data_IF_798974137191
#
_entry.id   IF_798974137191
#
_cell.length_a   1.000
_cell.length_b   1.000
_cell.length_c   1.000
_cell.angle_alpha   90.00
_cell.angle_beta   90.00
_cell.angle_gamma   90.00
#
_symmetry.space_group_name_H-M   'P 1'
#
loop_
_entity.id
_entity.type
_entity.pdbx_description
1 polymer ?
#
# COMPACT_ATOMS: atom_id res chain seq x y z
N UNK A 1 27.72 -0.47 -39.16
CA UNK A 1 27.35 0.66 -38.30
C UNK A 1 25.55 -0.35 -38.01
N UNK A 2 25.68 -1.32 -37.03
CA UNK A 2 24.49 -1.64 -36.72
C UNK A 2 24.02 -1.22 -36.16
N UNK A 3 22.49 -0.78 -36.41
CA UNK A 3 21.37 0.05 -35.67
C UNK A 3 20.47 -1.93 -35.11
N UNK A 4 20.80 -1.77 -34.20
CA UNK A 4 20.19 -2.98 -33.66
C UNK A 4 18.68 -2.38 -32.99
N UNK A 5 17.64 -3.01 -33.98
CA UNK A 5 16.30 -2.49 -33.69
C UNK A 5 15.82 -3.12 -32.23
N UNK A 6 15.22 -2.76 -31.08
CA UNK A 6 14.75 -2.95 -29.98
C UNK A 6 13.21 -3.73 -30.42
N UNK A 7 13.15 -4.86 -29.64
CA UNK A 7 11.97 -6.04 -29.61
C UNK A 7 11.23 -4.69 -28.86
N UNK A 8 10.27 -5.26 -29.56
CA UNK A 8 9.14 -4.44 -27.66
C UNK A 8 9.11 -5.58 -26.83
N UNK A 9 8.98 -5.05 -25.64
CA UNK A 9 9.06 -6.07 -24.41
C UNK A 9 7.34 -6.36 -24.73
N UNK A 10 7.13 -7.47 -24.71
CA UNK A 10 5.79 -8.42 -24.63
C UNK A 10 5.56 -8.18 -22.96
N UNK A 11 4.97 -7.28 -22.52
CA UNK A 11 4.34 -7.15 -20.84
C UNK A 11 3.21 -7.82 -20.94
N UNK A 12 3.63 -9.21 -20.55
CA UNK A 12 2.57 -9.90 -20.14
C UNK A 12 1.97 -9.48 -18.75
N UNK A 13 0.50 -9.10 -19.01
CA UNK A 13 -0.51 -8.65 -18.24
C UNK A 13 -0.26 -9.15 -17.09
N UNK A 14 -0.02 -9.34 -16.54
CA UNK A 14 -0.69 -9.56 -14.78
C UNK A 14 -1.70 -8.87 -14.05
N UNK A 15 -2.40 -9.94 -13.24
CA UNK A 15 -3.53 -9.75 -13.08
C UNK A 15 -3.49 -8.75 -11.72
N UNK A 16 -3.61 -7.55 -11.98
CA UNK A 16 -4.17 -6.62 -11.27
C UNK A 16 -5.29 -6.91 -10.29
N UNK A 17 -5.75 -8.39 -9.41
CA UNK A 17 -6.29 -8.06 -8.33
C UNK A 17 -6.07 -7.74 -6.96
N UNK A 18 -5.69 -6.47 -6.72
CA UNK A 18 -5.41 -5.95 -5.24
C UNK A 18 -7.20 -5.45 -4.77
N UNK A 19 -7.60 -6.94 -4.21
CA UNK A 19 -8.46 -7.24 -3.00
C UNK A 19 -8.04 -6.35 -2.20
N UNK A 20 -7.83 -5.49 -1.67
CA UNK A 20 -7.33 -4.83 -0.12
C UNK A 20 -8.88 -5.23 0.22
N UNK A 21 -9.04 -5.65 1.92
CA UNK A 21 -9.52 -5.93 2.74
C UNK A 21 -10.00 -4.41 3.16
N UNK A 22 -11.67 -3.70 3.05
CA UNK A 22 -11.37 -2.45 3.65
C UNK A 22 -11.25 -2.17 5.09
N UNK A 23 -10.92 -1.03 5.48
CA UNK A 23 -10.00 -0.25 6.12
C UNK A 23 -11.15 -0.05 7.09
N UNK A 24 -11.35 -1.41 8.53
CA UNK A 24 -11.70 -1.31 9.97
C UNK A 24 -11.09 -0.96 10.76
N UNK A 25 -11.73 -0.36 11.46
CA UNK A 25 -10.57 -0.12 12.85
C UNK A 25 -10.40 -1.34 13.28
N UNK A 26 -8.56 -1.10 13.60
CA UNK A 26 -8.24 -2.60 14.58
C UNK A 26 -9.51 -3.20 15.40
N UNK A 27 -9.46 -4.29 15.62
CA UNK A 27 -10.76 -5.34 15.78
C UNK A 27 -10.60 -4.74 17.44
N UNK A 28 -9.42 -4.30 18.30
CA UNK A 28 -8.68 -4.27 19.32
C UNK A 28 -9.56 -2.92 19.66
N UNK A 29 -9.08 -1.87 19.30
CA UNK A 29 -9.57 -0.40 19.38
C UNK A 29 -11.52 -0.43 19.61
N UNK A 30 -11.94 -1.13 18.54
CA UNK A 30 -13.66 -1.33 18.95
C UNK A 30 -14.12 -1.94 20.20
N UNK A 31 -13.48 -2.86 20.56
CA UNK A 31 -13.41 -3.81 21.55
C UNK A 31 -13.45 -2.90 23.05
N UNK A 32 -12.24 -2.24 22.74
CA UNK A 32 -12.14 -1.60 23.94
C UNK A 32 -13.08 -0.17 24.22
N UNK A 33 -13.25 -0.31 23.39
CA UNK A 33 -14.58 1.34 23.35
C UNK A 33 -15.44 0.59 23.77
N UNK A 34 -16.24 -0.16 23.28
CA UNK A 34 -17.16 -1.26 23.56
C UNK A 34 -17.25 -1.71 25.32
N UNK A 35 -16.26 -2.25 25.56
CA UNK A 35 -16.01 -2.53 26.84
C UNK A 35 -16.44 -1.24 27.74
N UNK A 36 -15.62 0.33 27.17
CA UNK A 36 -16.23 0.86 28.14
C UNK A 36 -16.94 1.91 28.55
N UNK A 37 -17.83 1.82 27.09
CA UNK A 37 -19.71 2.05 27.46
C UNK A 37 -19.95 1.05 27.96
N UNK A 38 -19.64 -0.24 27.74
CA UNK A 38 -20.56 -0.98 28.71
C UNK A 38 -20.52 -1.08 29.86
N UNK A 39 -19.34 -0.47 31.00
CA UNK A 39 -18.86 -0.38 32.14
C UNK A 39 -19.74 1.32 32.32
N UNK A 40 -19.71 2.17 31.48
CA UNK A 40 -20.42 2.98 32.02
C UNK A 40 -21.58 2.82 32.29
N UNK A 41 -22.45 2.09 31.24
CA UNK A 41 -23.62 1.64 31.10
C UNK A 41 -24.06 1.27 32.79
N UNK A 42 -23.63 0.20 33.16
CA UNK A 42 -23.74 -0.36 34.07
C UNK A 42 -23.75 0.42 35.28
N UNK A 43 -22.43 1.30 35.31
CA UNK A 43 -22.72 2.32 36.47
C UNK A 43 -23.68 3.32 36.46
N UNK A 44 -24.68 3.75 35.83
CA UNK A 44 -25.11 4.67 35.19
C UNK A 44 -26.72 3.83 35.79
N UNK A 45 -26.81 2.76 35.51
CA UNK A 45 -28.20 2.31 35.69
C UNK A 45 -27.85 1.96 36.96
N UNK A 46 -26.77 1.10 37.71
CA UNK A 46 -26.78 0.66 39.26
C UNK A 46 -27.20 2.32 39.91
N UNK A 47 -26.36 3.53 39.47
CA UNK A 47 -27.10 4.87 39.71
C UNK A 47 -28.02 5.30 39.99
N UNK A 48 -28.91 4.75 38.91
CA UNK A 48 -30.12 4.92 38.98
C UNK A 48 -31.29 4.35 39.96
N UNK A 49 -30.84 2.99 39.74
CA UNK A 49 -31.58 1.78 41.06
C UNK A 49 -31.27 1.91 42.52
N UNK A 50 -30.04 2.55 42.55
CA UNK A 50 -30.03 2.47 44.04
C UNK A 50 -30.36 4.05 44.69
N UNK A 51 -30.63 5.23 43.53
CA UNK A 51 -31.19 6.15 44.19
C UNK A 51 -32.55 5.42 44.72
N UNK A 52 -33.26 4.86 43.88
CA UNK A 52 -34.86 3.98 44.18
C UNK A 52 -34.85 3.15 45.26
N UNK A 53 -34.24 2.56 45.89
CA UNK A 53 -34.10 2.39 47.73
C UNK A 53 -33.80 0.54 47.19
N UNK A 54 -33.94 0.22 46.05
CA UNK A 54 -33.94 -1.39 45.58
C UNK A 54 -32.83 -2.26 46.34
N UNK A 55 -33.45 -3.62 46.95
CA UNK A 55 -32.24 -4.00 47.52
C UNK A 55 -31.61 -4.55 46.49
N UNK A 56 -30.19 -5.04 46.57
CA UNK A 56 -29.47 -5.22 45.29
C UNK A 56 -29.86 -4.82 43.63
N UNK A 57 -29.54 -3.57 43.11
CA UNK A 57 -29.28 -2.92 42.43
C UNK A 57 -28.27 -3.32 41.02
N UNK A 58 -27.04 -4.23 41.67
CA UNK A 58 -26.34 -5.08 40.80
C UNK A 58 -26.46 -6.07 39.68
N UNK A 59 -27.71 -6.48 40.22
CA UNK A 59 -28.20 -7.78 39.31
C UNK A 59 -29.00 -6.90 38.26
N UNK A 60 -30.43 -6.34 38.04
CA UNK A 60 -30.94 -5.77 37.05
C UNK A 60 -29.47 -4.50 36.10
N UNK A 61 -28.67 -4.17 36.66
CA UNK A 61 -27.20 -3.31 36.31
C UNK A 61 -26.51 -4.57 35.46
N UNK A 62 -26.06 -5.56 35.85
CA UNK A 62 -25.86 -6.78 34.81
C UNK A 62 -26.72 -7.27 34.28
N UNK A 63 -27.49 -7.17 34.49
CA UNK A 63 -28.23 -8.31 33.11
C UNK A 63 -28.39 -6.82 31.69
N UNK A 64 -28.49 -5.61 32.10
CA UNK A 64 -28.04 -4.40 31.05
C UNK A 64 -27.43 -4.67 30.59
N UNK A 65 -26.17 -4.52 31.03
CA UNK A 65 -24.35 -4.28 30.91
C UNK A 65 -24.40 -5.64 30.03
N UNK A 66 -24.68 -7.02 29.93
CA UNK A 66 -24.52 -8.36 29.52
C UNK A 66 -25.29 -8.02 27.66
N UNK A 67 -26.59 -7.30 28.46
CA UNK A 67 -27.36 -7.40 26.85
C UNK A 67 -26.44 -6.72 25.98
N UNK A 68 -26.29 -5.44 26.40
CA UNK A 68 -26.02 -4.15 26.01
C UNK A 68 -24.66 -4.66 25.02
N UNK A 69 -23.73 -5.85 25.91
CA UNK A 69 -22.64 -5.88 25.23
C UNK A 69 -22.50 -6.83 24.11
N UNK A 70 -23.60 -7.60 24.41
CA UNK A 70 -24.03 -8.94 23.16
C UNK A 70 -25.18 -7.93 21.97
N UNK A 71 -25.33 -6.80 22.31
CA UNK A 71 -25.95 -5.95 21.46
C UNK A 71 -25.03 -5.25 20.25
N UNK A 72 -23.61 -4.77 21.41
CA UNK A 72 -22.94 -4.32 20.16
C UNK A 72 -21.96 -5.01 19.30
N UNK A 73 -21.48 -6.36 19.80
CA UNK A 73 -20.97 -7.53 18.99
C UNK A 73 -21.85 -7.66 18.24
N UNK A 74 -23.69 -7.87 18.18
CA UNK A 74 -24.29 -8.32 17.18
C UNK A 74 -24.81 -6.75 16.14
N UNK A 75 -24.35 -5.43 16.77
CA UNK A 75 -24.06 -4.42 15.72
C UNK A 75 -22.77 -4.49 14.75
N UNK A 76 -21.96 -5.16 15.58
CA UNK A 76 -20.79 -4.82 14.72
C UNK A 76 -20.41 -5.97 13.64
N UNK A 77 -21.48 -7.05 13.89
CA UNK A 77 -21.29 -7.63 13.43
C UNK A 77 -22.40 -7.41 11.92
N UNK A 78 -23.39 -7.26 12.36
CA UNK A 78 -24.48 -6.70 10.99
C UNK A 78 -24.14 -5.58 10.14
N UNK A 79 -23.10 -4.37 11.18
CA UNK A 79 -22.35 -3.02 10.32
C UNK A 79 -21.52 -3.50 9.45
N UNK A 80 -20.57 -4.69 9.23
CA UNK A 80 -19.66 -5.26 8.78
C UNK A 80 -20.19 -6.04 7.61
N UNK A 81 -21.18 -6.75 7.50
CA UNK A 81 -22.03 -7.70 7.16
C UNK A 81 -22.67 -6.60 5.46
N UNK A 82 -23.30 -5.68 6.24
CA UNK A 82 -23.76 -4.67 5.15
C UNK A 82 -22.78 -3.52 4.42
N UNK A 83 -21.54 -3.78 5.72
CA UNK A 83 -20.57 -2.23 4.62
C UNK A 83 -19.72 -3.39 3.72
N UNK A 84 -19.32 -4.66 4.06
CA UNK A 84 -18.94 -6.05 3.16
C UNK A 84 -19.80 -6.26 1.80
N UNK A 85 -21.15 -6.24 2.09
CA UNK A 85 -22.11 -6.34 0.86
C UNK A 85 -22.38 -5.10 0.00
N UNK A 86 -22.21 -3.73 0.81
CA UNK A 86 -21.82 -2.86 -0.51
C UNK A 86 -20.64 -2.52 -1.20
N UNK A 87 -19.77 -2.83 -0.38
CA UNK A 87 -18.50 -3.03 -0.94
C UNK A 87 -18.33 -4.28 -2.09
N UNK A 88 -19.07 -5.38 -1.67
CA UNK A 88 -19.24 -7.06 -2.59
C UNK A 88 -20.08 -6.12 -4.01
N UNK A 89 -21.08 -5.37 -3.83
CA UNK A 89 -21.92 -5.14 -4.77
C UNK A 89 -21.77 -3.69 -5.47
N UNK A 90 -20.41 -2.68 -5.02
CA UNK A 90 -19.23 -1.67 -5.84
C UNK A 90 -18.65 -2.91 -7.06
N UNK A 91 -18.34 -3.18 -5.87
CA UNK A 91 -17.05 -4.63 -6.81
C UNK A 91 -17.61 -5.38 -8.15
N UNK A 92 -18.75 -5.75 -7.65
CA UNK A 92 -19.16 -6.69 -8.73
C UNK A 92 -19.70 -5.66 -9.79
N UNK A 93 -20.47 -4.99 -9.66
CA UNK A 93 -20.66 -4.07 -10.95
C UNK A 93 -19.26 -3.19 -11.02
N UNK A 94 -18.40 -3.17 -10.60
CA UNK A 94 -17.14 -2.83 -11.62
C UNK A 94 -16.41 -4.18 -12.12
N UNK A 95 -16.30 -4.75 -11.64
CA UNK A 95 -16.32 -6.63 -12.36
C UNK A 95 -16.59 -6.62 -13.50
N UNK A 96 -18.41 -6.48 -13.54
CA UNK A 96 -19.18 -6.60 -14.75
C UNK A 96 -18.51 -6.03 -16.02
N UNK A 97 -18.32 -4.27 -15.07
CA UNK A 97 -18.41 -3.30 -16.11
C UNK A 97 -16.86 -3.71 -16.46
N UNK A 98 -15.68 -4.16 -16.30
CA UNK A 98 -14.54 -4.47 -16.70
C UNK A 98 -14.49 -5.61 -17.16
N UNK A 99 -15.54 -6.72 -17.09
CA UNK A 99 -15.61 -8.10 -17.74
C UNK A 99 -16.54 -7.55 -19.13
N UNK A 100 -17.17 -7.15 -19.23
CA UNK A 100 -17.84 -6.55 -20.71
C UNK A 100 -17.49 -5.45 -20.68
N UNK A 101 -16.29 -5.04 -20.45
CA UNK A 101 -15.20 -4.14 -21.16
C UNK A 101 -14.11 -5.26 -22.03
N UNK A 102 -14.18 -6.13 -21.53
CA UNK A 102 -12.77 -7.35 -21.80
C UNK A 102 -13.90 -7.85 -22.95
N UNK A 103 -15.05 -8.23 -23.20
CA UNK A 103 -15.63 -8.89 -24.01
C UNK A 103 -16.12 -8.00 -24.91
N UNK A 104 -15.76 -6.99 -25.38
CA UNK A 104 -15.38 -5.89 -26.39
C UNK A 104 -15.40 -7.15 -27.89
N UNK A 105 -16.02 -7.55 -29.14
CA UNK A 105 -15.50 -8.64 -29.78
C UNK A 105 -14.72 -7.88 -30.22
N UNK A 106 -13.80 -8.47 -30.95
CA UNK A 106 -11.79 -8.29 -31.66
C UNK A 106 -12.10 -8.26 -32.75
N UNK A 107 -13.58 -7.34 -33.43
CA UNK A 107 -13.57 -6.82 -34.35
C UNK A 107 -12.73 -5.68 -34.92
N UNK A 108 -12.02 -5.26 -35.55
CA UNK A 108 -11.05 -3.84 -35.69
C UNK A 108 -11.74 -2.82 -35.87
N UNK A 109 -12.33 -2.01 -34.37
CA UNK A 109 -13.31 -1.07 -34.09
C UNK A 109 -12.27 0.19 -34.16
N UNK A 110 -12.08 0.26 -35.63
CA UNK A 110 -11.11 1.59 -35.87
C UNK A 110 -11.44 2.93 -35.05
N UNK A 111 -11.27 3.53 -34.60
CA UNK A 111 -11.34 4.71 -33.61
C UNK A 111 -11.81 6.13 -34.90
N UNK A 112 -12.86 5.64 -34.74
CA UNK A 112 -13.54 6.87 -34.90
C UNK A 112 -13.35 8.24 -34.93
N UNK A 113 -13.56 9.62 -35.26
CA UNK A 113 -13.22 10.94 -34.18
C UNK A 113 -14.41 11.04 -33.57
N UNK A 114 -15.63 10.15 -33.73
CA UNK A 114 -16.51 10.73 -32.43
C UNK A 114 -16.16 9.65 -31.30
N UNK A 115 -15.53 8.58 -31.53
CA UNK A 115 -15.33 7.97 -30.58
C UNK A 115 -13.95 7.83 -30.21
N UNK A 116 -13.06 8.52 -30.38
CA UNK A 116 -12.32 9.44 -29.79
C UNK A 116 -12.62 10.15 -28.47
N UNK A 117 -13.15 11.64 -29.32
CA UNK A 117 -13.79 12.80 -28.79
C UNK A 117 -14.46 11.84 -27.47
N UNK A 118 -15.47 11.50 -27.64
CA UNK A 118 -16.21 10.73 -26.49
C UNK A 118 -15.26 10.13 -25.20
N UNK A 119 -14.60 9.33 -25.95
CA UNK A 119 -13.22 8.48 -24.74
C UNK A 119 -12.57 9.75 -24.20
N UNK A 120 -11.83 11.18 -24.93
CA UNK A 120 -11.27 11.74 -24.21
C UNK A 120 -12.06 13.14 -23.29
N UNK A 121 -13.78 13.26 -23.73
CA UNK A 121 -14.35 13.80 -23.00
C UNK A 121 -14.92 12.65 -21.91
N UNK A 122 -14.67 11.99 -21.27
CA UNK A 122 -14.77 10.75 -20.74
C UNK A 122 -13.58 11.02 -19.82
N UNK A 123 -12.71 10.38 -20.43
CA UNK A 123 -11.17 10.49 -19.18
C UNK A 123 -10.96 12.04 -18.98
N UNK A 124 -11.43 12.89 -19.30
CA UNK A 124 -11.14 14.58 -18.97
C UNK A 124 -12.35 14.67 -17.75
N UNK A 125 -13.44 14.04 -17.53
CA UNK A 125 -14.13 14.43 -16.87
C UNK A 125 -13.75 13.54 -15.69
N UNK A 126 -13.46 12.34 -15.47
CA UNK A 126 -13.03 11.51 -14.99
C UNK A 126 -12.20 12.09 -13.68
N UNK A 127 -10.55 12.38 -14.75
CA UNK A 127 -10.00 12.87 -13.97
C UNK A 127 -10.17 14.44 -13.05
N UNK A 128 -11.11 14.80 -13.62
CA UNK A 128 -11.34 15.93 -12.52
C UNK A 128 -11.95 16.17 -11.79
N UNK A 129 -13.48 14.87 -11.39
CA UNK A 129 -13.85 14.18 -10.68
C UNK A 129 -12.85 13.97 -10.21
N UNK A 130 -11.90 13.36 -10.38
CA UNK A 130 -10.76 12.45 -8.94
C UNK A 130 -9.46 13.49 -8.51
N UNK A 131 -9.41 14.88 -9.24
CA UNK A 131 -8.71 15.85 -8.99
C UNK A 131 -9.17 16.64 -7.63
N UNK A 132 -10.28 16.12 -7.31
CA UNK A 132 -11.86 16.85 -6.52
C UNK A 132 -11.49 15.75 -5.28
N UNK A 133 -11.21 14.59 -5.63
CA UNK A 133 -11.02 13.26 -4.71
C UNK A 133 -9.48 13.37 -4.23
N UNK A 134 -8.79 13.93 -4.31
CA UNK A 134 -7.15 13.67 -4.25
C UNK A 134 -6.79 12.92 -3.03
N UNK A 135 -7.42 11.91 -2.00
CA UNK A 135 -6.81 11.54 -0.95
C UNK A 135 -7.22 9.80 -1.03
N UNK A 136 -8.16 9.61 -2.11
CA UNK A 136 -8.03 8.19 -2.97
C UNK A 136 -7.33 7.55 -3.80
N UNK A 137 -6.30 6.74 -2.94
CA UNK A 137 -5.84 6.16 -4.63
C UNK A 137 -6.03 5.07 -5.73
N UNK A 138 -7.25 4.72 -5.02
CA UNK A 138 -7.90 4.03 -6.13
C UNK A 138 -8.55 4.63 -7.13
N UNK A 139 -9.28 5.87 -6.86
CA UNK A 139 -9.52 6.85 -8.25
C UNK A 139 -8.39 6.85 -8.85
N UNK A 140 -7.19 7.65 -8.74
CA UNK A 140 -6.40 7.87 -9.15
C UNK A 140 -5.77 6.49 -10.52
N UNK A 141 -5.32 5.19 -9.88
CA UNK A 141 -5.18 4.27 -10.17
C UNK A 141 -6.26 3.82 -11.44
N UNK A 142 -7.53 3.56 -11.10
CA UNK A 142 -8.77 3.53 -12.13
C UNK A 142 -8.62 4.23 -13.63
N UNK A 143 -8.59 5.67 -13.34
CA UNK A 143 -7.97 6.81 -14.61
C UNK A 143 -6.93 6.40 -14.75
N UNK A 144 -5.65 5.90 -14.24
CA UNK A 144 -4.66 5.52 -15.18
C UNK A 144 -4.65 4.90 -15.58
N UNK A 145 -5.37 3.35 -15.39
CA UNK A 145 -6.02 2.66 -16.55
C UNK A 145 -6.38 2.93 -17.89
N UNK A 146 -7.52 3.63 -17.55
CA UNK A 146 -8.45 3.84 -18.78
C UNK A 146 -7.00 4.91 -19.48
N UNK A 147 -6.04 5.70 -19.17
CA UNK A 147 -5.58 6.58 -19.94
C UNK A 147 -4.41 5.40 -20.61
N UNK A 148 -3.94 4.49 -19.57
CA UNK A 148 -3.11 3.30 -20.30
C UNK A 148 -3.99 2.71 -21.68
N UNK A 149 -5.17 2.04 -21.32
CA UNK A 149 -6.21 1.52 -22.31
C UNK A 149 -6.37 2.64 -23.47
N UNK A 150 -6.61 3.36 -23.60
CA UNK A 150 -6.65 4.57 -24.42
C UNK A 150 -5.01 4.80 -25.76
N UNK A 151 -3.92 4.84 -24.77
CA UNK A 151 -2.73 5.17 -25.19
C UNK A 151 -2.64 3.98 -26.10
N UNK A 152 -2.61 3.02 -25.61
CA UNK A 152 -2.55 1.44 -26.28
C UNK A 152 -3.14 1.54 -27.44
N UNK A 153 -4.66 1.96 -27.77
CA UNK A 153 -5.60 2.10 -28.60
C UNK A 153 -4.87 3.01 -29.26
N UNK A 154 -4.66 4.42 -28.81
CA UNK A 154 -4.04 5.82 -30.10
C UNK A 154 -2.92 5.27 -30.43
N UNK A 155 -1.74 4.32 -29.54
CA UNK A 155 -0.41 4.17 -30.70
C UNK A 155 -0.98 2.79 -31.54
N UNK A 156 -1.81 1.61 -31.23
CA UNK A 156 -2.12 0.89 -32.20
C UNK A 156 -2.99 1.63 -33.62
N UNK A 157 -3.50 2.63 -33.36
CA UNK A 157 -4.76 3.24 -34.40
C UNK A 157 -3.36 3.95 -35.43
N UNK A 158 -2.42 4.73 -34.62
CA UNK A 158 -1.33 5.58 -35.37
C UNK A 158 -0.59 5.05 -36.22
N UNK A 159 -0.60 3.52 -35.76
CA UNK A 159 0.59 2.45 -36.82
C UNK A 159 -0.04 2.04 -37.88
N UNK A 160 -1.78 2.54 -37.77
CA UNK A 160 -2.25 1.83 -39.32
C UNK A 160 -2.52 2.97 -40.06
N UNK A 161 -2.64 4.30 -39.33
CA UNK A 161 -3.06 5.54 -40.21
C UNK A 161 -2.17 6.42 -41.31
N UNK A 162 -2.14 6.80 -42.85
CA UNK A 162 -1.55 7.48 -43.16
C UNK A 162 -1.51 8.96 -42.71
N UNK A 163 -0.18 9.37 -42.26
CA UNK A 163 0.20 10.94 -41.84
C UNK A 163 -0.89 11.97 -42.48
N UNK A 164 -1.59 11.57 -43.68
CA UNK A 164 -2.35 12.72 -44.53
C UNK A 164 -4.05 12.44 -44.21
N UNK A 165 -4.14 11.47 -43.13
CA UNK A 165 -5.57 11.03 -42.38
C UNK A 165 -6.19 12.09 -41.58
N UNK A 166 -6.99 12.82 -41.89
CA UNK A 166 -7.92 13.79 -40.76
C UNK A 166 -7.92 13.64 -39.66
N UNK A 167 -7.90 11.99 -39.43
CA UNK A 167 -7.74 11.49 -38.32
C UNK A 167 -6.53 11.61 -37.13
N UNK A 168 -5.46 11.52 -37.47
CA UNK A 168 -4.03 11.41 -37.74
C UNK A 168 -3.82 12.78 -36.86
N UNK A 169 -4.14 13.65 -37.01
CA UNK A 169 -3.71 15.02 -36.51
C UNK A 169 -4.55 15.11 -34.69
N UNK A 170 -6.20 14.47 -34.64
CA UNK A 170 -7.28 14.79 -33.67
C UNK A 170 -6.62 13.69 -32.98
N UNK A 171 -6.07 11.93 -33.21
CA UNK A 171 -5.61 11.43 -32.33
C UNK A 171 -4.31 11.81 -31.28
N UNK A 172 -3.36 12.15 -32.65
CA UNK A 172 -1.84 12.46 -31.78
C UNK A 172 -2.17 13.82 -30.94
N UNK A 173 -3.25 14.64 -31.25
CA UNK A 173 -3.48 15.72 -29.94
C UNK A 173 -3.78 14.98 -28.84
N UNK A 174 -4.76 13.98 -28.94
CA UNK A 174 -5.58 13.37 -27.97
C UNK A 174 -4.68 12.36 -26.74
N UNK A 175 -3.52 11.56 -27.58
CA UNK A 175 -2.40 11.15 -27.23
C UNK A 175 -1.80 11.83 -26.23
N UNK A 176 -1.08 12.83 -26.47
CA UNK A 176 -0.27 13.88 -26.21
C UNK A 176 -1.22 14.39 -24.86
N UNK A 177 -2.41 14.79 -25.24
CA UNK A 177 -3.19 15.14 -23.49
C UNK A 177 -3.19 14.00 -22.79
N UNK A 178 -3.38 12.99 -23.23
CA UNK A 178 -3.78 12.02 -22.01
C UNK A 178 -2.35 11.36 -21.94
N UNK A 179 -1.31 11.51 -22.69
CA UNK A 179 0.36 11.22 -21.95
C UNK A 179 0.06 11.99 -20.39
N UNK A 180 -0.22 13.08 -20.49
CA UNK A 180 -0.37 14.03 -19.29
C UNK A 180 -1.04 13.35 -18.47
N UNK A 181 -2.27 13.27 -18.30
CA UNK A 181 -3.28 13.20 -17.29
C UNK A 181 -2.94 11.26 -16.61
N UNK A 182 -2.30 10.69 -17.86
CA UNK A 182 -1.60 9.47 -17.02
C UNK A 182 -0.74 9.23 -15.92
N UNK A 183 0.59 10.27 -16.82
CA UNK A 183 1.53 10.58 -15.31
C UNK A 183 1.49 11.04 -14.11
N UNK A 184 0.31 12.05 -14.51
CA UNK A 184 -0.54 12.65 -12.96
C UNK A 184 -0.98 11.42 -12.27
N UNK A 185 -1.73 10.68 -12.57
CA UNK A 185 -2.80 9.63 -12.40
C UNK A 185 -1.39 9.07 -11.52
N UNK A 186 -0.75 8.55 -12.13
CA UNK A 186 0.09 7.07 -11.93
C UNK A 186 1.05 8.00 -10.77
N UNK A 187 1.81 8.84 -10.60
CA UNK A 187 2.24 10.08 -9.37
C UNK A 187 1.40 10.02 -8.42
N UNK A 188 0.34 10.56 -8.50
CA UNK A 188 -0.90 10.84 -7.51
C UNK A 188 -1.38 9.22 -6.84
N UNK A 189 -1.58 8.26 -7.17
CA UNK A 189 -1.66 7.25 -7.16
C UNK A 189 -0.35 6.82 -6.09
N UNK A 190 0.37 6.39 -6.48
CA UNK A 190 1.97 5.90 -5.77
C UNK A 190 1.97 6.52 -4.94
N UNK A 191 2.35 8.10 -4.87
CA UNK A 191 2.51 8.91 -3.58
C UNK A 191 1.60 9.07 -2.87
N UNK A 192 0.59 9.28 -2.79
CA UNK A 192 -0.37 8.37 -2.11
C UNK A 192 -0.33 7.27 -1.16
N UNK A 193 -0.59 5.98 -2.05
CA UNK A 193 -0.71 4.97 -1.63
C UNK A 193 0.78 4.16 -0.85
N UNK A 194 2.52 4.83 -1.54
CA UNK A 194 3.24 4.76 -0.80
C UNK A 194 3.48 5.20 0.74
N UNK A 195 2.54 6.98 0.85
CA UNK A 195 2.42 7.70 2.28
C UNK A 195 1.49 6.49 2.93
N UNK A 196 0.89 6.12 2.71
CA UNK A 196 -0.57 5.17 3.62
C UNK A 196 0.45 4.08 4.19
N UNK A 197 1.33 3.45 3.09
CA UNK A 197 2.07 2.22 3.66
C UNK A 197 3.19 3.04 4.81
N UNK A 198 3.73 3.71 4.91
CA UNK A 198 4.98 4.35 4.96
C UNK A 198 4.42 4.44 6.68
N UNK A 199 3.16 4.87 6.96
CA UNK A 199 2.70 5.62 8.09
C UNK A 199 2.02 4.45 8.75
N UNK A 200 1.28 3.57 7.99
CA UNK A 200 1.39 2.31 8.55
C UNK A 200 2.83 1.50 9.19
N UNK A 201 3.72 1.33 8.39
CA UNK A 201 4.72 0.79 8.82
C UNK A 201 5.75 1.59 10.02
N UNK A 202 4.94 2.64 9.76
CA UNK A 202 5.64 3.48 11.68
C UNK A 202 4.83 3.60 12.64
N UNK A 203 3.78 2.80 12.86
CA UNK A 203 2.89 2.61 13.52
C UNK A 203 2.50 0.81 13.87
N UNK A 204 3.83 0.49 13.39
CA UNK A 204 4.06 -1.50 14.06
C UNK A 204 4.98 -0.91 15.19
N UNK A 205 4.62 -2.26 16.13
CA UNK A 205 5.56 -2.38 17.06
C UNK A 205 6.54 -3.46 16.76
N UNK A 206 6.32 -4.16 16.28
CA UNK A 206 7.00 -5.49 15.54
C UNK A 206 7.46 -5.26 14.40
N UNK A 207 9.20 -4.72 14.45
CA UNK A 207 9.93 -5.07 13.30
C UNK A 207 9.97 -5.27 12.43
N UNK A 208 9.59 -6.62 12.03
CA UNK A 208 9.33 -7.69 10.63
C UNK A 208 8.18 -6.78 10.24
N UNK A 209 6.84 -6.95 11.12
CA UNK A 209 5.76 -6.46 10.15
C UNK A 209 5.73 -4.48 9.72
N UNK A 210 6.74 -3.88 10.05
CA UNK A 210 7.41 -2.55 9.63
C UNK A 210 8.39 -2.89 8.50
N UNK A 211 9.20 -4.27 8.34
CA UNK A 211 9.92 -3.92 7.33
C UNK A 211 9.10 -4.34 6.05
N UNK A 212 8.08 -5.54 6.29
CA UNK A 212 6.90 -6.09 5.79
C UNK A 212 5.86 -5.30 5.01
N UNK A 213 5.61 -3.97 5.60
CA UNK A 213 4.67 -3.08 5.18
C UNK A 213 5.43 -1.85 4.58
N UNK A 214 6.43 -1.56 4.86
CA UNK A 214 7.47 -0.77 4.24
C UNK A 214 7.94 -1.45 2.94
N UNK A 215 8.07 -2.58 2.43
CA UNK A 215 8.22 -3.40 1.40
C UNK A 215 7.36 -3.07 0.47
N UNK A 216 5.86 -3.37 1.05
CA UNK A 216 4.88 -2.81 0.07
C UNK A 216 4.75 -1.75 -0.64
N UNK A 217 4.90 -0.70 0.40
CA UNK A 217 5.22 0.80 0.01
C UNK A 217 6.37 0.91 -1.09
N UNK A 218 7.33 0.38 -1.23
CA UNK A 218 8.44 0.28 -2.19
C UNK A 218 8.01 -0.61 -3.28
N UNK A 219 7.45 -1.69 -3.48
CA UNK A 219 6.49 -2.18 -4.40
C UNK A 219 6.14 -1.84 -5.20
N UNK A 220 5.50 -0.66 -4.63
CA UNK A 220 4.18 0.66 -5.38
C UNK A 220 4.68 1.30 -6.20
N UNK A 221 6.13 1.96 -5.73
CA UNK A 221 7.33 2.71 -6.29
C UNK A 221 7.43 2.39 -7.21
N UNK A 222 8.09 1.04 -7.02
CA UNK A 222 8.73 0.33 -8.38
C UNK A 222 7.97 -0.41 -9.37
N UNK A 223 6.13 -0.23 -8.90
CA UNK A 223 5.02 -0.44 -10.17
C UNK A 223 5.24 0.63 -10.69
N UNK A 224 5.14 1.78 -10.16
CA UNK A 224 4.95 3.22 -10.90
C UNK A 224 6.40 3.34 -11.49
N UNK A 225 7.68 2.80 -11.09
CA UNK A 225 8.90 3.12 -11.86
C UNK A 225 9.08 2.61 -13.34
N UNK A 226 8.10 1.22 -13.29
CA UNK A 226 8.11 0.51 -14.61
C UNK A 226 7.62 1.15 -15.68
N UNK A 227 6.48 2.29 -15.55
CA UNK A 227 6.38 2.80 -16.32
C UNK A 227 6.60 4.48 -17.07
N UNK A 228 7.16 5.38 -15.83
CA UNK A 228 8.36 6.19 -15.69
C UNK A 228 9.21 6.14 -14.91
N UNK A 229 10.43 5.25 -15.64
CA UNK A 229 11.67 5.04 -14.78
C UNK A 229 12.84 6.45 -14.50
N UNK A 230 12.49 7.59 -15.32
CA UNK A 230 13.67 8.49 -15.13
C UNK A 230 12.71 9.68 -13.87
N UNK A 231 11.22 9.10 -13.30
CA UNK A 231 10.80 9.92 -12.37
C UNK A 231 11.61 10.46 -11.14
N UNK A 232 11.90 11.95 -11.13
CA UNK A 232 13.03 12.14 -9.96
C UNK A 232 12.24 11.92 -8.78
N UNK A 233 10.98 12.17 -8.59
CA UNK A 233 9.69 11.64 -7.23
C UNK A 233 9.83 10.70 -6.62
N UNK A 234 9.51 9.76 -7.58
CA UNK A 234 9.70 8.35 -7.31
C UNK A 234 10.97 7.64 -6.79
N UNK A 235 11.57 8.13 -7.84
CA UNK A 235 12.99 7.44 -7.25
C UNK A 235 13.34 7.67 -5.89
N UNK A 236 13.41 9.00 -5.41
CA UNK A 236 14.02 9.56 -4.66
C UNK A 236 13.11 8.92 -3.07
N UNK A 237 11.35 8.83 -3.38
CA UNK A 237 10.86 7.84 -2.35
C UNK A 237 11.11 6.84 -2.19
N UNK A 238 11.48 6.46 -3.23
CA UNK A 238 11.81 5.13 -3.21
C UNK A 238 13.05 4.87 -2.74
N UNK A 239 14.21 5.82 -2.45
CA UNK A 239 15.36 5.37 -1.82
C UNK A 239 15.33 5.83 -0.24
N UNK A 240 14.53 6.86 0.32
CA UNK A 240 13.80 6.62 1.58
C UNK A 240 13.23 5.71 2.15
N UNK A 241 12.62 4.76 1.54
CA UNK A 241 12.15 3.62 1.74
C UNK A 241 13.14 2.26 1.91
N UNK A 242 14.11 2.29 0.73
CA UNK A 242 15.17 1.38 0.98
C UNK A 242 16.17 1.72 2.40
N UNK A 243 16.09 2.82 2.25
CA UNK A 243 17.00 3.30 3.77
C UNK A 243 16.61 2.89 5.10
N UNK A 244 14.94 3.64 4.93
CA UNK A 244 14.15 3.12 6.50
C UNK A 244 14.06 1.62 5.97
N UNK A 245 13.90 0.78 5.67
CA UNK A 245 14.12 -0.48 5.39
C UNK A 245 15.37 -1.56 6.08
N UNK A 246 16.65 -1.30 5.51
CA UNK A 246 17.94 -0.70 5.88
C UNK A 246 18.06 -0.72 7.25
N UNK A 247 17.80 0.74 7.31
CA UNK A 247 17.83 0.91 8.90
C UNK A 247 17.72 0.05 10.29
N UNK A 248 15.68 -0.51 9.66
CA UNK A 248 15.74 -1.07 10.53
C UNK A 248 15.56 -2.80 10.32
N UNK A 249 16.42 -3.38 9.17
CA UNK A 249 16.92 -4.77 9.56
C UNK A 249 18.43 -4.39 10.25
N UNK A 250 19.12 -3.70 10.35
CA UNK A 250 20.58 -3.10 10.82
C UNK A 250 20.03 -3.08 12.34
N UNK A 251 19.44 -2.45 12.68
CA UNK A 251 18.92 -2.21 14.48
C UNK A 251 18.34 -3.45 14.58
N UNK A 252 17.49 -4.20 14.07
CA UNK A 252 16.99 -5.38 14.49
C UNK A 252 18.18 -6.38 14.89
N UNK A 253 18.70 -6.74 13.56
CA UNK A 253 19.87 -7.29 13.84
C UNK A 253 20.92 -7.13 15.35
N UNK A 254 21.34 -5.62 15.18
CA UNK A 254 21.68 -5.42 16.54
C UNK A 254 21.34 -5.85 17.52
N UNK A 255 20.14 -5.52 17.80
CA UNK A 255 19.18 -6.49 18.71
C UNK A 255 19.10 -7.79 19.33
N UNK A 256 18.97 -8.56 18.18
CA UNK A 256 19.10 -9.86 17.99
C UNK A 256 20.36 -10.35 18.52
N UNK A 257 21.72 -9.72 18.30
CA UNK A 257 22.82 -10.08 18.47
C UNK A 257 22.72 -9.93 19.99
N UNK A 258 22.76 -8.52 20.75
CA UNK A 258 22.80 -8.73 22.03
C UNK A 258 21.83 -9.20 23.30
N UNK A 259 20.69 -9.66 22.35
CA UNK A 259 19.92 -10.54 23.12
C UNK A 259 20.30 -12.02 23.43
N UNK A 260 20.88 -12.79 22.35
CA UNK A 260 21.75 -13.77 21.99
C UNK A 260 23.05 -13.38 22.44
N UNK A 261 23.64 -12.67 23.33
CA UNK A 261 25.01 -12.53 24.47
C UNK A 261 24.49 -12.53 25.54
N UNK A 262 23.35 -12.48 25.65
CA UNK A 262 22.58 -12.28 27.22
C UNK A 262 22.29 -13.57 27.47
N UNK A 263 22.00 -14.33 26.23
CA UNK A 263 21.93 -15.86 26.68
C UNK A 263 22.58 -16.88 26.81
N UNK A 264 23.80 -16.09 25.98
CA UNK A 264 25.49 -16.63 25.86
C UNK A 264 25.67 -17.43 24.75
N UNK A 265 24.90 -17.34 23.85
CA UNK A 265 25.01 -18.06 22.60
C UNK A 265 25.75 -17.17 21.27
N UNK A 266 27.06 -17.07 22.06
CA UNK A 266 27.72 -16.17 20.71
C UNK A 266 28.00 -16.47 19.36
N UNK A 267 27.84 -17.81 18.99
CA UNK A 267 27.53 -18.26 17.85
C UNK A 267 26.43 -17.78 17.20
N UNK A 268 25.24 -17.36 17.27
CA UNK A 268 24.07 -16.87 16.87
C UNK A 268 24.58 -14.97 17.17
N UNK A 269 25.45 -14.61 18.31
CA UNK A 269 25.15 -13.31 18.39
C UNK A 269 26.26 -12.77 17.15
N UNK A 270 27.43 -13.21 16.85
CA UNK A 270 28.32 -13.35 15.72
C UNK A 270 27.47 -13.45 14.43
N UNK A 271 26.59 -13.87 14.24
CA UNK A 271 26.12 -14.38 12.94
C UNK A 271 24.60 -13.04 12.77
N UNK A 272 24.45 -12.24 13.74
CA UNK A 272 23.45 -10.99 13.64
C UNK A 272 24.34 -10.13 13.71
N UNK A 273 25.48 -9.94 14.03
CA UNK A 273 26.52 -8.92 13.73
C UNK A 273 26.67 -8.78 12.74
N UNK A 274 27.47 -10.23 11.55
CA UNK A 274 27.70 -9.96 10.55
C UNK A 274 26.42 -9.60 9.48
N UNK A 275 24.82 -9.98 9.91
CA UNK A 275 24.29 -9.59 9.01
C UNK A 275 24.06 -7.93 9.30
N UNK A 276 24.10 -7.65 10.33
CA UNK A 276 23.98 -5.82 10.60
C UNK A 276 25.17 -5.35 9.76
N UNK A 277 25.87 -5.85 9.70
CA UNK A 277 27.26 -5.55 8.58
C UNK A 277 27.14 -5.79 7.41
N UNK A 278 26.54 -6.44 6.77
CA UNK A 278 26.06 -6.58 5.58
C UNK A 278 25.49 -5.71 5.26
N UNK A 279 23.82 -5.65 5.76
CA UNK A 279 23.16 -4.22 5.68
C UNK A 279 24.15 -2.55 5.47
N UNK A 280 24.34 -2.55 6.97
CA UNK A 280 25.63 -1.47 6.59
C UNK A 280 26.46 -1.18 5.53
N UNK A 281 26.90 -2.32 5.10
CA UNK A 281 27.94 -1.97 3.74
C UNK A 281 27.37 -1.62 2.35
N UNK A 282 25.85 -2.33 2.37
CA UNK A 282 25.19 -1.55 1.30
C UNK A 282 24.48 -0.73 1.16
N UNK A 283 24.43 -0.01 2.02
CA UNK A 283 23.90 1.79 1.81
C UNK A 283 24.97 2.67 1.23
N UNK A 284 24.80 3.19 0.26
CA UNK A 284 25.60 3.89 -0.63
C UNK A 284 26.07 5.21 0.28
N UNK A 285 27.42 5.69 0.39
CA UNK A 285 28.51 6.83 0.82
C UNK A 285 27.48 7.64 0.95
N UNK A 286 26.74 8.14 2.20
CA UNK A 286 26.58 9.00 2.47
C UNK A 286 26.20 9.36 4.38
N UNK A 287 25.68 8.64 4.81
CA UNK A 287 25.57 8.54 6.59
C UNK A 287 26.94 8.65 6.85
N UNK A 288 27.91 9.51 7.38
CA UNK A 288 28.59 10.08 8.15
C UNK A 288 29.13 8.98 9.42
N UNK A 289 27.96 8.81 10.25
CA UNK A 289 27.96 7.59 11.31
C UNK A 289 28.09 6.27 11.15
N UNK A 290 27.83 5.82 9.60
CA UNK A 290 27.62 4.52 9.51
C UNK A 290 28.92 3.72 10.04
N UNK A 291 30.58 4.23 9.66
CA UNK A 291 31.19 4.06 9.91
C UNK A 291 32.25 4.01 11.65
N UNK A 292 31.59 4.50 12.34
CA UNK A 292 31.36 4.43 13.67
C UNK A 292 31.00 3.30 14.25
N UNK A 293 29.61 2.94 13.56
CA UNK A 293 28.34 1.98 14.19
C UNK A 293 29.35 0.32 13.88
N UNK A 294 29.79 0.71 12.24
CA UNK A 294 30.47 -1.00 12.03
C UNK A 294 32.13 -0.80 12.42
N UNK A 295 32.64 0.13 13.33
CA UNK A 295 33.56 -0.29 14.01
C UNK A 295 33.17 -0.68 15.23
N UNK A 296 32.51 -0.41 15.91
CA UNK A 296 32.04 -0.83 17.54
C UNK A 296 31.24 -2.34 17.26
N UNK A 297 30.67 -2.66 15.68
CA UNK A 297 30.19 -3.86 15.09
C UNK A 297 31.19 -4.87 15.34
N UNK A 298 32.33 -4.35 14.48
CA UNK A 298 33.72 -5.09 14.18
C UNK A 298 34.45 -4.88 15.47
N UNK A 299 34.20 -4.50 16.50
CA UNK A 299 34.80 -4.98 17.83
C UNK A 299 34.40 -5.16 18.96
N UNK A 300 32.97 -5.62 18.64
CA UNK A 300 31.65 -6.85 19.46
C UNK A 300 32.29 -8.24 19.02
N UNK A 301 32.17 -8.34 17.46
CA UNK A 301 32.43 -9.61 16.95
C UNK A 301 33.84 -10.24 17.44
N UNK A 302 34.88 -9.44 17.46
CA UNK A 302 36.19 -10.19 17.28
C UNK A 302 36.29 -9.91 19.14
N UNK A 303 35.62 -9.49 20.21
CA UNK A 303 35.38 -9.93 21.64
C UNK A 303 34.68 -10.73 21.46
N UNK A 304 33.86 -11.79 20.98
CA UNK A 304 32.87 -12.66 21.00
C UNK A 304 33.30 -13.43 20.77
N UNK A 305 34.10 -13.85 19.79
CA UNK A 305 35.19 -14.79 19.20
C UNK A 305 36.01 -15.35 20.06
N UNK A 306 36.92 -14.18 20.36
CA UNK A 306 37.69 -14.52 22.03
C UNK A 306 37.38 -15.51 23.16
N UNK A 307 35.99 -14.91 23.72
CA UNK A 307 35.42 -15.65 24.48
C UNK A 307 35.22 -17.14 23.76
N UNK A 308 34.26 -17.61 22.56
CA UNK A 308 33.97 -18.33 21.79
C UNK A 308 35.56 -19.74 21.99
N UNK A 309 36.65 -19.16 21.48
CA UNK A 309 38.03 -19.99 21.38
C UNK A 309 38.07 -20.33 22.56
N UNK A 310 37.91 -19.09 24.10
CA UNK A 310 38.36 -19.52 25.42
C UNK A 310 37.69 -20.76 25.69
N UNK A 311 36.06 -21.10 25.81
CA UNK A 311 35.50 -21.63 26.28
C UNK A 311 35.15 -23.27 25.07
N UNK A 312 36.19 -23.21 24.00
CA UNK A 312 36.30 -24.19 23.28
C UNK A 312 37.16 -25.71 23.99
#
# INVERSE_FOLDING_TARGET
MNRRYGQPAFVESRPFGHYRKPFWLPAISYYFLAIGVTIAVFFMIWWLFDIGGRSAPWIPSGVFAGSFMVLSVYLREVVLRNAMTRYLAVQSRLDRNVEQARRIPRKRNKLSLDKNRRLLENIEKKSSAARTLNQLPDVHLEIFEICDKYLRLADKEMDSLSIDSPRFGAIRTGRRRVKGLHRYHLLSWAKIESRIYTQEASNYDIVEDKIATAQTALDVLDTALQFYPQEPQLIESADVIREFISSSQISKNIRDAEESVGDKDYKSAVGHYKEALFHLARQEIGYKDNSAVAEKINNEIVRLRNILYKNS
#
